data_IF_824928275066
#
_entry.id   IF_824928275066
#
_cell.length_a   1.000
_cell.length_b   1.000
_cell.length_c   1.000
_cell.angle_alpha   90.00
_cell.angle_beta   90.00
_cell.angle_gamma   90.00
#
_symmetry.space_group_name_H-M   'P 1'
#
loop_
_entity.id
_entity.type
_entity.pdbx_description
1 polymer ?
#
# COMPACT_ATOMS: atom_id res chain seq x y z
N UNK A 1 -26.99 -8.68 -23.75
CA UNK A 1 -26.46 -8.21 -22.86
C UNK A 1 -26.99 -7.91 -21.45
N UNK A 2 -26.48 -9.18 -20.68
CA UNK A 2 -27.18 -8.92 -19.22
C UNK A 2 -26.48 -7.56 -18.39
N UNK A 3 -27.50 -7.17 -17.67
CA UNK A 3 -27.11 -6.17 -17.05
C UNK A 3 -25.95 -6.46 -15.58
N UNK A 4 -25.39 -5.50 -15.82
CA UNK A 4 -24.18 -5.64 -14.35
C UNK A 4 -25.19 -5.74 -13.47
N UNK A 5 -24.92 -6.47 -12.45
CA UNK A 5 -25.58 -6.89 -11.43
C UNK A 5 -25.30 -5.30 -10.90
N UNK A 6 -25.93 -5.01 -9.84
CA UNK A 6 -26.34 -3.66 -8.85
C UNK A 6 -24.90 -4.06 -7.58
N UNK A 7 -24.52 -2.93 -7.29
CA UNK A 7 -24.03 -2.48 -6.30
C UNK A 7 -23.74 -3.92 -5.19
N UNK A 8 -25.13 -4.36 -4.55
CA UNK A 8 -25.18 -5.12 -3.66
C UNK A 8 -25.08 -6.77 -4.49
N UNK A 9 -25.65 -6.88 -5.70
CA UNK A 9 -25.42 -7.81 -6.48
C UNK A 9 -24.16 -8.29 -6.59
N UNK A 10 -22.99 -7.60 -6.76
CA UNK A 10 -21.50 -7.70 -7.46
C UNK A 10 -20.81 -8.06 -5.79
N UNK A 11 -21.31 -7.43 -4.88
CA UNK A 11 -20.90 -8.05 -3.63
C UNK A 11 -21.44 -9.14 -2.99
N UNK A 12 -22.61 -9.24 -3.16
CA UNK A 12 -23.22 -10.85 -2.92
C UNK A 12 -22.60 -11.82 -3.84
N UNK A 13 -22.23 -11.80 -5.37
CA UNK A 13 -21.12 -12.75 -6.21
C UNK A 13 -19.69 -12.71 -5.39
N UNK A 14 -19.08 -11.70 -4.70
CA UNK A 14 -18.15 -11.63 -4.37
C UNK A 14 -18.18 -12.93 -2.95
N UNK A 15 -19.05 -12.51 -2.00
CA UNK A 15 -19.50 -13.19 -1.15
C UNK A 15 -19.58 -15.05 -1.47
N UNK A 16 -19.80 -15.50 -2.44
CA UNK A 16 -19.99 -16.66 -3.32
C UNK A 16 -18.46 -17.19 -3.37
N UNK A 17 -17.16 -16.13 -4.04
CA UNK A 17 -16.28 -16.30 -4.19
C UNK A 17 -15.70 -17.66 -2.81
N UNK A 18 -14.66 -18.42 -3.42
CA UNK A 18 -14.15 -19.58 -2.52
C UNK A 18 -13.60 -19.11 -0.80
N UNK A 19 -13.27 -19.96 -0.11
CA UNK A 19 -13.11 -19.32 0.78
C UNK A 19 -11.28 -18.44 0.89
N UNK A 20 -11.04 -19.12 -0.56
CA UNK A 20 -9.34 -18.89 -0.69
C UNK A 20 -9.55 -17.76 -0.53
N UNK A 21 -10.63 -16.90 -1.43
CA UNK A 21 -10.37 -15.14 -1.56
C UNK A 21 -10.78 -14.58 0.08
N UNK A 22 -11.62 -14.95 0.83
CA UNK A 22 -11.48 -14.79 2.03
C UNK A 22 -10.51 -14.59 2.82
N UNK A 23 -9.35 -16.04 3.01
CA UNK A 23 -8.31 -15.99 3.10
C UNK A 23 -7.22 -15.26 2.86
N UNK A 24 -7.60 -14.52 1.63
CA UNK A 24 -6.29 -13.23 0.95
C UNK A 24 -7.02 -12.64 2.16
N UNK A 25 -8.30 -11.72 1.70
CA UNK A 25 -8.51 -10.51 1.84
C UNK A 25 -8.13 -10.57 3.63
N UNK A 26 -8.28 -12.02 4.68
CA UNK A 26 -8.17 -11.58 5.81
C UNK A 26 -6.41 -11.70 6.10
N UNK A 27 -5.55 -12.21 5.44
CA UNK A 27 -4.01 -12.47 5.43
C UNK A 27 -3.46 -10.39 4.75
N UNK A 28 -4.39 -9.70 3.87
CA UNK A 28 -4.25 -8.12 4.14
C UNK A 28 -4.61 -7.32 4.94
N UNK A 29 -5.80 -7.67 5.40
CA UNK A 29 -6.06 -6.84 6.89
C UNK A 29 -5.60 -6.47 7.84
N UNK A 30 -5.17 -8.24 8.49
CA UNK A 30 -4.17 -8.39 9.40
C UNK A 30 -2.55 -7.94 9.17
N UNK A 31 -2.25 -8.07 7.96
CA UNK A 31 -0.88 -7.26 7.61
C UNK A 31 -1.07 -5.97 7.83
N UNK A 32 -2.31 -4.98 6.85
CA UNK A 32 -2.64 -3.87 7.23
C UNK A 32 -2.25 -3.32 8.90
N UNK A 33 -2.86 -4.50 9.83
CA UNK A 33 -2.42 -3.92 11.19
C UNK A 33 -1.27 -4.39 11.29
N UNK A 34 -0.56 -5.19 11.16
CA UNK A 34 0.51 -5.69 11.77
C UNK A 34 1.82 -4.75 11.14
N UNK A 35 1.90 -5.03 10.25
CA UNK A 35 2.90 -3.80 9.36
C UNK A 35 2.69 -2.18 9.57
N UNK A 36 1.95 -1.98 9.33
CA UNK A 36 1.69 -0.25 10.28
C UNK A 36 1.64 -0.01 11.51
N UNK A 37 1.08 -1.13 12.76
CA UNK A 37 1.64 -0.97 13.42
C UNK A 37 3.35 -0.99 14.03
N UNK A 38 3.98 -2.08 13.26
CA UNK A 38 5.12 -1.77 13.73
C UNK A 38 5.82 -0.87 13.26
N UNK A 39 5.75 -0.31 11.99
CA UNK A 39 6.17 0.95 10.72
C UNK A 39 6.11 2.18 11.48
N UNK A 40 5.05 2.58 11.82
CA UNK A 40 4.46 3.35 13.12
C UNK A 40 5.35 3.71 13.96
N UNK A 41 5.68 2.61 14.82
CA UNK A 41 6.25 2.63 15.83
C UNK A 41 7.55 2.67 15.92
N UNK A 42 8.12 2.23 15.07
CA UNK A 42 9.70 1.59 14.57
C UNK A 42 10.90 2.97 15.12
N UNK A 43 10.71 3.90 14.71
CA UNK A 43 11.32 4.97 14.95
C UNK A 43 11.10 5.03 16.39
N UNK A 44 10.66 5.10 17.21
CA UNK A 44 10.08 5.66 18.58
C UNK A 44 10.85 4.35 19.37
N UNK A 45 10.67 2.95 18.75
CA UNK A 45 10.94 1.65 19.48
C UNK A 45 12.66 1.42 19.06
N UNK A 46 13.05 1.70 18.31
CA UNK A 46 14.85 2.16 18.03
C UNK A 46 15.61 3.23 18.75
N UNK A 47 14.59 3.84 18.93
CA UNK A 47 15.11 5.05 19.59
C UNK A 47 15.65 5.14 21.11
N UNK A 48 13.85 4.66 21.65
CA UNK A 48 13.79 4.17 23.08
C UNK A 48 14.42 3.18 23.47
N UNK A 49 13.97 1.97 23.28
CA UNK A 49 14.32 0.89 23.86
C UNK A 49 15.80 0.61 23.17
N UNK A 50 16.16 0.58 21.73
CA UNK A 50 17.06 0.00 21.32
C UNK A 50 18.44 1.37 22.14
N UNK A 51 17.75 2.43 22.11
CA UNK A 51 18.84 3.98 22.33
C UNK A 51 19.38 3.57 20.97
N UNK A 52 18.87 3.81 19.99
CA UNK A 52 19.78 4.41 18.88
C UNK A 52 20.36 5.53 18.56
N UNK A 53 20.56 6.35 17.87
CA UNK A 53 20.71 7.58 17.80
C UNK A 53 19.41 8.16 16.40
N UNK A 54 18.35 9.13 16.37
CA UNK A 54 17.54 9.46 16.35
C UNK A 54 17.98 9.19 14.12
N UNK A 55 19.18 9.52 13.72
CA UNK A 55 19.46 10.16 12.57
C UNK A 55 19.97 8.68 12.04
N UNK A 56 20.26 7.93 12.66
CA UNK A 56 20.47 6.09 12.18
C UNK A 56 19.08 5.57 12.83
N UNK A 57 18.04 5.52 13.72
CA UNK A 57 17.32 5.15 13.13
C UNK A 57 15.87 5.29 12.43
N UNK A 58 16.08 7.15 12.25
CA UNK A 58 15.29 7.59 10.80
C UNK A 58 15.77 6.53 9.39
N UNK A 59 17.53 6.28 9.08
CA UNK A 59 18.24 5.95 8.38
C UNK A 59 17.86 4.34 8.47
N UNK A 60 17.46 4.06 9.27
CA UNK A 60 16.84 2.22 9.39
C UNK A 60 15.66 2.50 9.07
N UNK A 61 14.70 3.08 9.42
CA UNK A 61 12.95 2.65 8.66
C UNK A 61 13.18 2.85 7.31
N UNK A 62 13.78 3.84 6.65
CA UNK A 62 14.13 4.47 5.14
C UNK A 62 14.87 3.00 3.92
N UNK A 63 15.78 2.60 5.19
CA UNK A 63 16.15 1.14 4.32
C UNK A 63 15.67 -0.07 4.77
N UNK A 64 14.72 0.24 5.71
CA UNK A 64 13.57 -1.04 6.20
C UNK A 64 12.19 -1.08 4.66
N UNK A 65 12.08 0.10 4.40
CA UNK A 65 10.76 0.45 4.14
C UNK A 65 11.08 0.14 2.27
N UNK A 66 12.53 0.28 1.79
CA UNK A 66 13.37 0.46 0.47
C UNK A 66 13.21 -0.87 0.56
N UNK A 67 14.12 -1.49 1.58
CA UNK A 67 14.12 -3.03 1.13
C UNK A 67 12.91 -3.52 1.26
N UNK A 68 12.10 -3.50 1.23
CA UNK A 68 10.58 -4.14 1.48
C UNK A 68 10.48 -4.19 -0.44
N UNK A 69 10.26 -2.72 -0.65
CA UNK A 69 9.82 -2.63 -2.11
C UNK A 69 10.56 -3.44 -3.06
N UNK A 70 11.98 -3.26 -2.88
CA UNK A 70 13.02 -4.00 -3.70
C UNK A 70 12.39 -5.65 -3.58
N UNK A 71 12.49 -6.22 -1.92
CA UNK A 71 12.27 -7.79 -1.92
C UNK A 71 10.83 -8.04 -2.62
N UNK A 72 9.89 -6.86 -3.14
CA UNK A 72 8.58 -7.53 -4.02
C UNK A 72 9.35 -7.97 -5.26
N UNK A 73 10.31 -7.26 -6.23
CA UNK A 73 10.53 -8.29 -7.20
C UNK A 73 10.69 -9.46 -7.51
N UNK A 74 11.70 -10.15 -6.58
CA UNK A 74 11.96 -11.83 -5.88
C UNK A 74 10.55 -12.08 -5.62
N UNK A 75 9.77 -11.23 -4.80
CA UNK A 75 8.79 -12.06 -3.93
C UNK A 75 7.82 -12.20 -5.19
N UNK A 76 7.50 -12.06 -5.94
CA UNK A 76 6.49 -11.88 -7.34
C UNK A 76 6.88 -13.12 -8.08
N UNK A 77 8.42 -13.00 -8.19
CA UNK A 77 8.61 -14.23 -9.01
C UNK A 77 8.75 -15.50 -8.20
N UNK A 78 8.72 -15.40 -6.98
CA UNK A 78 8.31 -17.19 -5.52
C UNK A 78 7.08 -17.06 -5.79
N UNK A 79 6.14 -15.78 -5.79
CA UNK A 79 4.75 -16.31 -5.99
C UNK A 79 3.77 -16.98 -7.49
N UNK A 80 5.07 -16.44 -8.28
CA UNK A 80 4.15 -17.13 -9.82
C UNK A 80 4.81 -18.79 -10.08
N UNK A 81 6.19 -19.01 -9.30
CA UNK A 81 6.95 -20.25 -9.28
C UNK A 81 5.95 -20.96 -8.08
N UNK A 82 5.77 -20.57 -7.12
CA UNK A 82 5.10 -21.41 -5.77
C UNK A 82 3.73 -21.87 -5.19
N UNK A 83 2.97 -20.41 -6.03
CA UNK A 83 2.12 -20.37 -5.86
C UNK A 83 1.36 -19.53 -5.15
N UNK A 84 0.41 -19.34 -5.13
CA UNK A 84 -0.28 -18.11 -3.84
C UNK A 84 -0.46 -18.70 -2.56
N UNK A 85 -0.80 -19.59 -2.61
CA UNK A 85 -0.89 -20.12 -0.66
C UNK A 85 0.69 -20.99 -0.19
N UNK A 86 1.31 -20.97 -0.91
CA UNK A 86 2.74 -21.42 -0.58
C UNK A 86 3.36 -19.86 -0.06
N UNK A 87 3.19 -19.12 -0.78
CA UNK A 87 3.55 -17.73 -0.96
C UNK A 87 3.41 -17.13 0.25
N UNK A 88 2.10 -17.06 0.46
CA UNK A 88 1.24 -16.23 1.60
C UNK A 88 1.84 -17.10 2.85
N UNK A 89 2.09 -18.21 2.80
CA UNK A 89 2.22 -19.01 4.15
C UNK A 89 3.83 -19.00 4.39
N UNK A 90 4.35 -18.69 3.58
CA UNK A 90 5.95 -18.07 3.93
C UNK A 90 5.77 -16.92 4.27
N UNK A 91 5.47 -16.28 3.53
CA UNK A 91 5.18 -14.62 4.10
C UNK A 91 4.82 -14.43 5.81
N UNK A 92 3.78 -15.33 6.14
CA UNK A 92 3.66 -15.31 7.22
C UNK A 92 4.13 -15.75 8.27
N UNK A 93 4.85 -16.95 7.91
CA UNK A 93 6.26 -17.74 9.31
C UNK A 93 7.08 -16.47 9.11
N UNK A 94 7.79 -15.89 7.80
CA UNK A 94 8.62 -15.33 8.15
C UNK A 94 8.40 -13.78 8.33
N UNK A 95 7.16 -13.42 8.69
CA UNK A 95 6.79 -12.20 9.34
C UNK A 95 6.29 -11.88 10.49
N UNK A 96 6.12 -13.56 11.16
CA UNK A 96 5.85 -14.19 12.55
C UNK A 96 7.40 -13.80 13.48
N UNK A 97 7.98 -14.81 12.53
CA UNK A 97 10.07 -14.43 13.31
C UNK A 97 10.44 -13.28 12.80
N UNK A 98 9.90 -12.37 11.77
CA UNK A 98 10.92 -11.19 11.94
C UNK A 98 10.32 -10.03 13.29
N UNK A 99 8.64 -10.38 13.62
CA UNK A 99 8.00 -9.66 14.30
C UNK A 99 8.37 -10.19 15.58
N UNK A 100 8.58 -11.12 16.10
CA UNK A 100 9.29 -12.06 17.28
C UNK A 100 10.39 -11.19 17.42
N UNK A 101 11.35 -11.91 16.58
CA UNK A 101 12.60 -11.27 16.72
C UNK A 101 13.31 -10.16 16.86
N UNK A 102 12.12 -8.75 16.52
CA UNK A 102 11.86 -7.75 16.80
C UNK A 102 11.52 -7.08 18.05
N UNK A 103 11.07 -7.86 18.77
CA UNK A 103 10.37 -7.86 19.96
C UNK A 103 11.45 -8.57 21.32
N UNK A 104 12.08 -9.57 20.34
CA UNK A 104 13.46 -10.17 21.36
C UNK A 104 14.75 -9.06 21.59
N UNK A 105 14.48 -8.35 20.76
CA UNK A 105 15.79 -7.55 19.62
C UNK A 105 16.41 -7.26 21.48
N UNK A 106 15.54 -6.60 22.08
CA UNK A 106 16.14 -5.63 23.15
C UNK A 106 16.92 -6.65 24.68
N UNK A 107 16.18 -7.84 24.37
CA UNK A 107 17.04 -8.71 25.55
C UNK A 107 18.00 -9.53 24.93
N UNK A 108 19.00 -9.07 23.13
CA UNK A 108 19.69 -9.95 22.90
C UNK A 108 21.25 -9.60 23.45
N UNK A 109 21.82 -10.33 23.83
CA UNK A 109 23.68 -9.47 23.68
C UNK A 109 23.66 -8.83 22.66
N UNK A 110 22.91 -8.68 21.87
CA UNK A 110 23.44 -7.63 20.57
C UNK A 110 22.32 -7.25 20.04
N UNK A 111 21.39 -6.30 19.95
CA UNK A 111 20.19 -6.08 19.68
C UNK A 111 20.06 -4.83 18.70
N UNK A 112 21.01 -4.51 18.65
CA UNK A 112 20.90 -3.59 16.96
C UNK A 112 20.85 -4.73 15.91
N UNK A 113 21.89 -6.21 15.98
CA UNK A 113 21.77 -7.00 15.06
C UNK A 113 20.88 -7.53 15.01
N UNK A 114 20.54 -8.08 16.51
CA UNK A 114 19.28 -8.91 16.46
C UNK A 114 17.69 -8.19 15.38
N UNK A 115 17.87 -6.31 15.67
CA UNK A 115 17.17 -5.59 14.83
C UNK A 115 17.08 -5.84 13.43
N UNK A 116 18.45 -5.83 12.88
CA UNK A 116 18.45 -5.87 11.87
C UNK A 116 18.17 -6.97 11.08
N UNK A 117 18.81 -8.03 11.76
CA UNK A 117 18.34 -9.60 11.34
C UNK A 117 16.54 -9.94 11.20
N UNK A 118 15.83 -9.12 12.11
CA UNK A 118 14.23 -9.08 12.20
C UNK A 118 14.06 -8.17 11.48
N UNK A 119 14.39 -6.82 10.89
CA UNK A 119 13.50 -6.00 9.95
C UNK A 119 14.03 -6.58 8.08
N UNK A 120 15.44 -7.48 8.58
CA UNK A 120 15.55 -8.17 6.95
C UNK A 120 14.21 -9.19 6.80
N UNK A 121 14.06 -10.00 7.77
CA UNK A 121 12.98 -10.99 7.81
C UNK A 121 12.06 -10.25 7.38
N UNK A 122 11.33 -9.38 8.42
CA UNK A 122 10.17 -8.90 7.97
C UNK A 122 10.00 -8.35 6.41
N UNK A 123 11.16 -7.44 6.02
CA UNK A 123 11.06 -6.53 4.74
C UNK A 123 11.08 -8.12 3.66
N UNK A 124 11.39 -9.17 3.82
CA UNK A 124 11.27 -10.76 2.53
C UNK A 124 9.80 -11.18 2.89
N UNK A 125 9.45 -10.88 4.35
CA UNK A 125 8.26 -11.40 4.38
C UNK A 125 6.59 -10.49 3.85
N UNK A 126 7.26 -9.27 3.86
CA UNK A 126 5.69 -8.01 3.22
C UNK A 126 6.58 -8.46 1.62
N UNK A 127 7.86 -8.22 0.98
CA UNK A 127 8.33 -8.37 -0.45
C UNK A 127 7.37 -9.59 -0.94
N UNK A 128 7.59 -10.73 -0.71
CA UNK A 128 6.48 -11.88 -0.44
C UNK A 128 5.22 -11.75 -0.95
N UNK A 129 4.58 -11.33 0.79
CA UNK A 129 3.60 -11.14 0.54
C UNK A 129 2.44 -10.22 -0.31
N UNK A 130 2.94 -9.20 -0.40
CA UNK A 130 2.11 -7.89 -1.15
C UNK A 130 1.52 -8.68 -2.93
N UNK A 131 2.87 -9.33 -3.41
CA UNK A 131 2.24 -9.34 -4.74
C UNK A 131 1.70 -10.74 -4.88
N UNK A 132 1.97 -11.73 -3.54
CA UNK A 132 1.15 -12.79 -3.81
C UNK A 132 -0.45 -12.71 -3.13
N UNK A 133 -0.57 -11.71 -2.56
CA UNK A 133 -1.94 -11.22 -2.38
C UNK A 133 -2.94 -10.57 -3.91
N UNK A 134 -1.74 -9.76 -4.37
CA UNK A 134 -2.46 -9.42 -5.49
C UNK A 134 -3.05 -10.58 -6.54
N UNK A 135 -1.94 -11.34 -6.68
CA UNK A 135 -2.18 -12.36 -7.43
C UNK A 135 -2.94 -13.34 -7.06
N UNK A 136 -3.05 -13.71 -5.59
CA UNK A 136 -4.02 -14.58 -4.94
C UNK A 136 -5.96 -13.84 -5.19
N UNK A 137 -5.83 -12.67 -5.56
CA UNK A 137 -7.56 -12.09 -5.63
C UNK A 137 -7.58 -11.99 -7.13
N UNK A 138 -7.15 -12.20 -7.80
CA UNK A 138 -7.21 -12.82 -9.55
C UNK A 138 -6.97 -13.82 -9.35
N UNK A 139 -6.76 -14.82 -8.99
CA UNK A 139 -6.71 -16.12 -9.06
C UNK A 139 -8.11 -16.97 -8.71
N UNK A 140 -8.78 -16.23 -7.65
CA UNK A 140 -9.69 -16.97 -6.78
C UNK A 140 -11.25 -15.90 -7.11
N UNK A 141 -10.64 -14.76 -7.73
CA UNK A 141 -12.06 -14.17 -8.37
C UNK A 141 -12.60 -14.28 -9.39
N UNK A 142 -13.72 -14.14 -9.45
CA UNK A 142 -14.54 -14.70 -11.58
C UNK A 142 -13.94 -12.98 -12.08
N UNK A 143 -13.77 -13.35 -13.43
CA UNK A 143 -13.47 -12.43 -14.34
C UNK A 143 -14.48 -11.41 -14.22
N UNK A 144 -15.93 -11.44 -13.83
CA UNK A 144 -16.91 -10.41 -14.27
C UNK A 144 -17.12 -9.98 -12.83
N UNK A 145 -16.65 -9.99 -11.62
CA UNK A 145 -15.99 -9.49 -10.30
C UNK A 145 -14.69 -9.20 -10.53
N UNK A 146 -13.67 -9.37 -11.02
CA UNK A 146 -12.80 -8.88 -10.50
C UNK A 146 -11.95 -7.37 -10.19
N UNK A 147 -12.62 -6.63 -10.63
CA UNK A 147 -12.56 -5.13 -10.59
C UNK A 147 -12.97 -5.04 -8.77
N UNK A 148 -13.78 -5.61 -8.70
CA UNK A 148 -14.87 -5.28 -7.49
C UNK A 148 -13.76 -5.97 -5.89
N UNK A 149 -13.67 -7.26 -6.80
CA UNK A 149 -12.15 -8.31 -5.44
C UNK A 149 -11.18 -7.06 -5.76
N UNK A 150 -10.46 -6.35 -6.18
CA UNK A 150 -9.80 -5.69 -6.07
C UNK A 150 -9.97 -4.20 -4.99
N UNK A 151 -10.97 -3.86 -5.83
CA UNK A 151 -11.16 -3.07 -4.93
C UNK A 151 -11.18 -3.32 -3.53
N UNK A 152 -12.16 -4.26 -3.08
CA UNK A 152 -12.23 -4.89 -1.60
C UNK A 152 -10.77 -5.32 -0.84
N UNK A 153 -10.00 -6.02 -1.80
CA UNK A 153 -8.68 -5.78 -1.21
C UNK A 153 -8.00 -4.43 -0.66
N UNK A 154 -8.24 -3.47 -1.18
CA UNK A 154 -7.58 -2.19 -1.11
C UNK A 154 -8.19 -1.56 -0.22
N UNK A 155 -9.58 -1.73 -0.18
CA UNK A 155 -10.31 -0.89 0.99
C UNK A 155 -10.24 -1.67 2.50
N UNK A 156 -10.32 -3.05 2.50
CA UNK A 156 -9.80 -4.20 3.77
C UNK A 156 -8.04 -4.04 4.23
N UNK A 157 -7.21 -3.74 3.36
CA UNK A 157 -5.68 -3.02 3.71
C UNK A 157 -6.23 -1.82 4.49
N UNK A 158 -7.16 -0.49 3.78
CA UNK A 158 -7.08 0.74 4.72
C UNK A 158 -7.99 0.48 5.84
N UNK A 159 -8.83 -0.39 6.27
CA UNK A 159 -9.59 -0.83 7.26
C UNK A 159 -8.73 -1.40 8.51
N UNK A 160 -7.87 -2.28 7.80
CA UNK A 160 -6.42 -2.93 8.78
C UNK A 160 -5.90 -1.49 9.02
N UNK A 161 -5.33 -0.48 8.28
CA UNK A 161 -4.05 0.66 9.03
C UNK A 161 -5.15 1.31 9.80
N UNK A 162 -6.35 1.84 9.20
CA UNK A 162 -7.66 2.78 10.20
C UNK A 162 -7.15 1.50 11.69
N UNK A 163 -7.74 0.56 12.11
CA UNK A 163 -8.07 -0.29 13.08
C UNK A 163 -6.41 -0.29 14.27
N UNK A 164 -5.58 -0.40 12.92
CA UNK A 164 -4.32 -0.30 14.06
C UNK A 164 -4.08 1.01 14.34
N UNK A 165 -4.51 2.26 14.21
CA UNK A 165 -4.65 3.22 14.96
C UNK A 165 -4.98 3.22 16.26
N UNK A 166 -6.29 2.64 16.13
CA UNK A 166 -6.79 2.79 17.33
C UNK A 166 -6.23 1.46 18.48
N UNK A 167 -5.54 0.67 17.56
CA UNK A 167 -5.17 -0.35 18.95
C UNK A 167 -4.13 -0.25 19.18
N UNK A 168 -3.26 0.28 18.62
CA UNK A 168 -2.00 0.44 19.22
C UNK A 168 -2.01 1.18 20.07
N UNK A 169 -2.08 2.68 20.02
CA UNK A 169 -2.24 3.54 21.69
C UNK A 169 -2.84 2.34 22.68
N UNK A 170 -3.95 1.85 22.18
CA UNK A 170 -4.91 0.90 23.58
C UNK A 170 -3.84 0.08 23.77
N UNK A 171 -3.09 -0.65 23.06
CA UNK A 171 -1.90 -1.54 24.31
C UNK A 171 -0.85 -0.97 24.25
N UNK A 172 -0.66 0.35 23.77
CA UNK A 172 0.81 0.76 24.56
C UNK A 172 0.94 1.33 25.93
N UNK A 173 -0.42 2.36 25.88
CA UNK A 173 -0.67 3.17 26.85
C UNK A 173 -1.53 3.07 27.97
N UNK A 174 -1.48 3.39 28.97
CA UNK A 174 -3.05 3.05 30.28
C UNK A 174 -3.90 4.26 29.99
N UNK A 175 -4.11 5.08 28.87
CA UNK A 175 -4.94 6.10 28.72
C UNK A 175 -5.90 5.38 28.69
N UNK A 176 -7.30 5.92 28.40
CA UNK A 176 -8.50 6.05 28.02
C UNK A 176 -8.58 6.60 26.95
N UNK A 177 -8.98 5.25 25.81
CA UNK A 177 -9.12 5.41 24.47
C UNK A 177 -10.37 4.78 24.25
N UNK A 178 -11.36 5.60 24.05
CA UNK A 178 -12.83 5.14 23.38
C UNK A 178 -13.23 4.19 24.85
N UNK A 179 -13.32 5.45 25.93
CA UNK A 179 -13.97 4.57 26.95
C UNK A 179 -13.22 3.30 27.52
N UNK A 180 -11.93 2.79 26.55
CA UNK A 180 -11.58 1.88 26.88
C UNK A 180 -10.12 2.31 27.66
N UNK A 181 -9.94 1.81 29.09
CA UNK A 181 -8.26 2.19 30.12
C UNK A 181 -7.44 0.99 28.85
N UNK A 182 -6.46 1.92 28.74
CA UNK A 182 -5.54 0.97 27.99
C UNK A 182 -4.50 0.01 28.36
N UNK A 183 -4.25 -0.84 28.04
CA UNK A 183 -3.31 -2.22 28.79
C UNK A 183 -1.90 -1.38 29.47
N UNK A 184 -0.51 -0.49 28.82
CA UNK A 184 0.44 0.30 29.16
C UNK A 184 1.56 -1.25 28.79
N UNK A 185 1.79 -2.29 27.76
CA UNK A 185 1.97 -2.53 27.19
C UNK A 185 3.64 -2.38 26.86
N UNK A 186 3.82 -1.00 26.55
CA UNK A 186 4.79 -0.40 25.90
C UNK A 186 4.79 -0.94 24.93
N UNK A 187 6.27 -0.48 24.32
CA UNK A 187 6.77 -0.63 22.84
C UNK A 187 6.66 -2.33 22.11
N UNK A 188 7.73 -2.80 23.33
CA UNK A 188 8.03 -4.29 23.42
C UNK A 188 6.65 -4.94 23.29
N UNK A 189 5.99 -4.71 24.18
CA UNK A 189 4.28 -5.39 24.25
C UNK A 189 3.33 -5.21 23.00
N UNK A 190 3.11 -4.11 22.32
CA UNK A 190 2.57 -4.11 21.18
C UNK A 190 3.60 -4.83 19.92
N UNK A 191 4.86 -5.05 19.84
CA UNK A 191 5.48 -5.44 18.97
C UNK A 191 5.45 -7.16 19.05
N UNK A 192 5.14 -7.90 20.40
CA UNK A 192 4.61 -8.82 21.10
C UNK A 192 3.19 -9.21 20.38
N UNK A 193 2.50 -8.65 20.52
CA UNK A 193 0.78 -8.67 19.42
C UNK A 193 1.11 -8.73 18.21
N UNK A 194 1.92 -7.44 17.74
CA UNK A 194 2.07 -7.51 15.96
C UNK A 194 2.87 -8.57 15.13
N UNK A 195 3.39 -9.26 16.52
CA UNK A 195 3.83 -10.67 16.17
C UNK A 195 3.25 -11.99 15.99
N UNK A 196 1.87 -12.18 17.10
CA UNK A 196 0.85 -12.99 16.81
C UNK A 196 0.00 -12.64 16.37
N UNK A 197 -0.27 -11.92 15.68
CA UNK A 197 -1.34 -11.55 14.26
C UNK A 197 -0.74 -12.62 13.16
N UNK A 198 0.36 -12.54 12.54
CA UNK A 198 0.65 -13.27 11.37
C UNK A 198 0.75 -14.77 11.84
N UNK A 199 1.15 -15.14 13.12
CA UNK A 199 1.03 -16.44 13.69
C UNK A 199 -0.11 -16.62 13.63
N UNK A 200 -0.96 -15.89 14.07
CA UNK A 200 -2.66 -16.43 14.19
C UNK A 200 -2.77 -16.65 12.72
N UNK A 201 -3.02 -16.20 11.88
CA UNK A 201 -3.11 -15.85 10.40
C UNK A 201 -2.36 -17.04 9.78
N UNK A 202 -1.05 -17.23 9.93
CA UNK A 202 -0.26 -18.53 9.62
C UNK A 202 -1.61 -19.85 10.01
N UNK A 203 -1.74 -19.98 11.11
CA UNK A 203 -2.25 -21.18 11.71
C UNK A 203 -3.69 -21.86 10.90
N UNK A 204 -4.27 -20.17 10.75
CA UNK A 204 -5.64 -19.82 9.68
C UNK A 204 -5.45 -20.49 8.15
N UNK A 205 -4.34 -19.94 8.06
CA UNK A 205 -4.05 -20.07 6.64
C UNK A 205 -3.32 -21.80 6.15
N UNK A 206 -2.60 -22.49 7.27
CA UNK A 206 -2.45 -23.78 7.04
C UNK A 206 -3.47 -24.56 7.45
N UNK A 207 -4.17 -24.38 8.19
CA UNK A 207 -5.59 -25.20 8.46
C UNK A 207 -6.46 -25.20 7.44
N UNK A 208 -6.72 -23.95 6.72
CA UNK A 208 -8.49 -23.67 5.76
C UNK A 208 -7.76 -23.29 4.46
N UNK A 209 -6.49 -22.88 4.33
CA UNK A 209 -6.66 -22.20 2.78
C UNK A 209 -6.23 -23.75 1.73
N UNK A 210 -7.41 -23.50 1.05
CA UNK A 210 -7.64 -24.75 -0.50
C UNK A 210 -6.26 -25.18 -1.07
N UNK A 211 -6.10 -26.65 -1.05
CA UNK A 211 -4.98 -27.34 -1.57
C UNK A 211 -5.00 -27.02 -2.93
N UNK A 212 -4.00 -26.50 -3.85
CA UNK A 212 -4.19 -26.31 -5.24
C UNK A 212 -4.48 -28.17 -5.82
N UNK A 213 -5.25 -27.82 -6.42
CA UNK A 213 -5.17 -29.49 -7.50
C UNK A 213 -4.54 -29.82 -8.19
N UNK A 214 -4.18 -31.26 -8.42
CA UNK A 214 -3.51 -31.35 -9.30
C UNK A 214 -3.49 -30.96 -10.88
N UNK A 215 -4.35 -30.64 -11.41
CA UNK A 215 -4.98 -30.07 -12.46
C UNK A 215 -4.16 -28.32 -12.69
N UNK A 216 -3.91 -27.89 -11.32
CA UNK A 216 -4.18 -26.06 -11.19
C UNK A 216 -2.43 -26.37 -10.90
N UNK A 217 -1.86 -27.37 -10.46
CA UNK A 217 -0.51 -27.67 -10.27
C UNK A 217 0.33 -27.96 -11.36
N UNK A 218 -0.09 -28.65 -12.52
CA UNK A 218 0.08 -29.00 -13.79
C UNK A 218 -0.17 -27.77 -14.66
N UNK A 219 -1.31 -27.83 -14.59
CA UNK A 219 -1.33 -26.05 -15.41
C UNK A 219 -0.58 -24.68 -14.86
N UNK A 220 -0.05 -24.55 -13.89
CA UNK A 220 1.02 -24.01 -13.56
C UNK A 220 2.57 -24.03 -13.67
N UNK A 221 2.97 -25.32 -13.90
CA UNK A 221 3.96 -25.77 -14.02
C UNK A 221 4.28 -25.52 -15.61
N UNK A 222 3.22 -26.08 -16.46
CA UNK A 222 3.14 -25.86 -17.95
C UNK A 222 3.28 -23.86 -18.48
N UNK A 223 2.33 -23.19 -17.34
CA UNK A 223 2.50 -21.64 -17.35
C UNK A 223 4.10 -20.92 -16.92
N UNK A 224 4.67 -21.70 -16.01
CA UNK A 224 6.02 -20.97 -15.67
C UNK A 224 7.00 -21.48 -16.67
N UNK A 225 6.60 -22.58 -17.86
CA UNK A 225 7.73 -22.99 -18.40
C UNK A 225 7.28 -21.72 -19.34
N UNK A 226 6.17 -21.41 -19.94
CA UNK A 226 5.39 -20.68 -20.88
C UNK A 226 6.38 -19.34 -20.20
N UNK A 227 6.41 -19.02 -19.13
CA UNK A 227 6.92 -17.53 -18.51
C UNK A 227 8.01 -17.56 -18.45
N UNK A 228 8.50 -18.52 -18.63
CA UNK A 228 10.63 -18.63 -18.36
C UNK A 228 11.07 -17.91 -20.14
N UNK A 229 10.08 -18.34 -21.07
CA UNK A 229 10.29 -18.09 -22.28
C UNK A 229 10.02 -16.96 -22.77
N UNK A 230 8.54 -16.21 -21.57
CA UNK A 230 7.91 -14.55 -22.35
C UNK A 230 8.98 -13.59 -21.54
N UNK A 231 8.97 -12.46 -21.94
CA UNK A 231 8.85 -10.95 -21.91
C UNK A 231 9.24 -10.99 -20.39
N UNK A 232 10.04 -10.77 -19.47
CA UNK A 232 10.68 -10.52 -17.81
C UNK A 232 9.21 -8.78 -18.00
N UNK A 233 8.88 -8.34 -17.00
CA UNK A 233 8.22 -7.36 -16.81
C UNK A 233 9.00 -5.78 -17.22
N UNK A 234 10.25 -6.15 -16.19
CA UNK A 234 11.30 -5.01 -16.62
C UNK A 234 11.87 -5.16 -18.29
N UNK A 235 11.40 -5.64 -18.94
CA UNK A 235 12.07 -5.74 -20.61
C UNK A 235 10.56 -4.70 -21.52
N UNK A 236 9.31 -4.47 -20.66
CA UNK A 236 8.07 -4.39 -21.53
C UNK A 236 7.92 -2.80 -21.11
N UNK A 237 8.42 -2.14 -22.16
CA UNK A 237 8.90 -0.53 -22.28
C UNK A 237 7.16 -0.08 -21.95
N UNK A 238 6.21 -0.35 -22.14
CA UNK A 238 4.55 -0.10 -21.71
C UNK A 238 4.43 0.52 -20.53
N UNK A 239 4.45 -1.11 -19.53
CA UNK A 239 4.48 -1.35 -18.64
C UNK A 239 5.41 -0.49 -17.58
N UNK A 240 6.69 -0.58 -17.88
CA UNK A 240 7.58 0.60 -17.20
C UNK A 240 7.22 1.70 -17.52
N UNK A 241 6.80 2.27 -18.60
CA UNK A 241 6.11 3.67 -18.44
C UNK A 241 5.06 3.60 -17.80
N UNK A 242 4.29 2.91 -17.86
CA UNK A 242 2.63 2.86 -17.03
C UNK A 242 2.95 3.15 -15.94
N UNK A 243 4.11 2.44 -15.23
CA UNK A 243 4.33 2.48 -13.70
C UNK A 243 5.15 3.34 -12.97
N UNK A 244 5.81 3.84 -14.27
CA UNK A 244 7.03 5.15 -13.45
C UNK A 244 6.17 6.62 -14.47
N UNK A 245 5.46 7.10 -14.85
CA UNK A 245 4.80 8.06 -14.94
C UNK A 245 3.68 8.45 -14.13
N UNK A 246 3.17 7.41 -13.10
CA UNK A 246 2.23 7.47 -11.67
C UNK A 246 3.55 7.85 -11.00
N UNK A 247 4.80 7.99 -10.53
CA UNK A 247 5.72 8.61 -9.77
C UNK A 247 5.24 9.99 -9.16
N UNK A 248 5.21 10.71 -9.89
CA UNK A 248 4.80 12.70 -9.89
C UNK A 248 3.89 11.97 -8.81
N UNK A 249 2.46 11.53 -8.91
CA UNK A 249 1.59 11.59 -8.19
C UNK A 249 1.55 10.88 -6.85
N UNK A 250 2.33 9.72 -6.83
CA UNK A 250 2.90 9.07 -6.02
C UNK A 250 4.27 9.65 -4.45
N UNK A 251 4.43 10.65 -5.13
CA UNK A 251 5.34 11.72 -4.25
C UNK A 251 4.19 12.35 -3.52
N UNK A 252 2.84 12.59 -3.43
CA UNK A 252 2.13 13.37 -3.28
C UNK A 252 1.56 12.54 -1.43
N UNK A 253 1.64 11.13 -1.91
CA UNK A 253 1.77 10.09 -1.02
C UNK A 253 2.50 10.37 0.19
N UNK A 254 3.62 10.37 0.01
CA UNK A 254 5.30 10.17 0.71
C UNK A 254 5.04 11.25 1.23
N UNK A 255 4.30 12.75 0.97
CA UNK A 255 4.33 13.97 1.76
C UNK A 255 3.36 14.28 2.55
N UNK A 256 2.50 13.41 2.84
CA UNK A 256 1.27 13.17 3.83
C UNK A 256 2.15 12.77 5.32
N UNK A 257 3.06 12.51 5.12
CA UNK A 257 4.09 11.56 6.22
C UNK A 257 5.39 12.54 6.61
N UNK A 258 5.95 13.00 5.30
CA UNK A 258 7.32 13.71 5.45
C UNK A 258 6.93 15.07 5.35
N UNK A 259 5.53 15.89 5.13
CA UNK A 259 5.54 16.97 4.91
C UNK A 259 4.67 17.61 5.46
N UNK A 260 3.76 16.70 5.57
CA UNK A 260 1.97 17.64 5.95
C UNK A 260 2.59 17.45 7.90
N UNK A 261 3.30 16.95 7.91
CA UNK A 261 3.02 17.31 10.06
C UNK A 261 3.96 18.37 10.16
N UNK A 262 5.22 18.56 9.66
CA UNK A 262 5.42 20.05 10.00
C UNK A 262 4.81 20.92 9.24
N UNK A 263 3.89 21.22 8.01
CA UNK A 263 3.06 21.64 8.09
C UNK A 263 1.75 22.46 8.73
N UNK A 264 1.24 21.25 9.11
CA UNK A 264 0.30 21.58 10.34
C UNK A 264 1.26 21.77 11.34
N UNK A 265 2.45 21.55 11.94
CA UNK A 265 2.99 21.62 13.55
C UNK A 265 3.28 23.19 12.98
N UNK A 266 3.60 24.16 11.85
CA UNK A 266 4.24 25.16 11.91
C UNK A 266 3.13 26.39 11.19
N UNK A 267 2.50 25.72 11.08
CA UNK A 267 1.60 26.55 10.25
C UNK A 267 0.11 26.72 10.58
N UNK A 268 -0.70 25.68 11.63
CA UNK A 268 -2.06 26.15 12.26
C UNK A 268 -1.62 26.39 13.11
N UNK A 269 -2.76 26.78 14.62
CA UNK A 269 -2.79 26.93 15.81
C UNK A 269 -2.82 25.15 16.61
N UNK A 270 -3.16 25.39 17.91
CA UNK A 270 -2.73 24.20 18.68
C UNK A 270 -4.28 23.40 18.56
N UNK A 271 -5.20 24.21 18.74
CA UNK A 271 -6.59 23.27 18.34
C UNK A 271 -6.44 22.34 17.25
N UNK A 272 -5.44 22.54 16.16
CA UNK A 272 -5.33 22.14 15.29
C UNK A 272 -4.44 20.89 15.16
N UNK A 273 -2.97 21.54 15.95
CA UNK A 273 -2.01 20.59 16.06
C UNK A 273 -2.78 19.41 16.69
N UNK A 274 -3.23 19.64 17.89
CA UNK A 274 -3.91 18.92 18.39
C UNK A 274 -4.79 17.46 18.27
N UNK A 275 -5.49 17.78 17.15
CA UNK A 275 -5.96 17.04 16.71
C UNK A 275 -5.09 16.02 14.92
N UNK A 276 -4.05 16.38 14.90
CA UNK A 276 -3.35 15.60 13.50
C UNK A 276 -3.64 14.55 13.27
N UNK A 277 -4.06 13.46 14.46
CA UNK A 277 -3.92 11.90 14.22
C UNK A 277 -5.31 12.16 13.34
N UNK A 278 -6.51 12.77 13.56
CA UNK A 278 -7.80 12.78 12.83
C UNK A 278 -7.71 13.15 11.54
N UNK A 279 -6.75 14.30 11.17
CA UNK A 279 -6.53 14.45 9.59
C UNK A 279 -6.05 13.18 9.18
N UNK A 280 -4.70 12.32 9.47
CA UNK A 280 -4.19 10.87 9.53
C UNK A 280 -4.92 10.11 9.22
N UNK A 281 -5.97 10.06 9.86
CA UNK A 281 -7.37 9.01 9.82
C UNK A 281 -8.58 8.63 8.71
N UNK A 282 -8.38 10.40 8.28
CA UNK A 282 -9.39 11.23 7.50
C UNK A 282 -9.54 10.00 6.04
N UNK A 283 -8.08 10.24 5.71
CA UNK A 283 -7.77 9.15 4.13
C UNK A 283 -8.34 8.20 4.56
N UNK A 284 -7.38 7.22 5.13
CA UNK A 284 -8.01 5.90 5.16
C UNK A 284 -9.51 5.51 5.36
N UNK A 285 -10.28 6.57 5.86
CA UNK A 285 -11.64 5.78 6.14
C UNK A 285 -12.43 6.74 5.10
N UNK A 286 -12.14 7.58 4.34
CA UNK A 286 -12.73 7.87 2.87
C UNK A 286 -12.58 6.52 1.71
N UNK A 287 -11.51 6.49 1.54
CA UNK A 287 -10.90 5.40 0.54
C UNK A 287 -11.61 4.04 0.80
N UNK A 288 -11.67 3.71 2.30
CA UNK A 288 -12.02 2.65 2.71
C UNK A 288 -13.69 2.42 2.02
N UNK A 289 -14.62 3.68 2.38
CA UNK A 289 -16.00 3.69 1.79
C UNK A 289 -15.87 4.11 -0.13
N UNK A 290 -15.04 4.83 -0.40
CA UNK A 290 -15.21 5.26 -1.54
C UNK A 290 -14.55 4.21 -2.37
N UNK A 291 -13.61 3.53 -2.39
CA UNK A 291 -12.98 2.71 -3.16
C UNK A 291 -14.16 1.65 -3.49
N UNK A 292 -14.86 0.83 -3.28
CA UNK A 292 -15.71 0.06 -3.54
C UNK A 292 -17.06 0.78 -4.42
N UNK A 293 -17.32 1.93 -4.14
CA UNK A 293 -18.56 2.64 -4.38
C UNK A 293 -18.47 3.02 -5.83
N UNK A 294 -16.93 3.82 -6.19
CA UNK A 294 -16.44 4.01 -7.37
C UNK A 294 -16.09 3.02 -8.56
N UNK A 295 -15.47 2.09 -7.55
CA UNK A 295 -15.40 0.69 -8.63
C UNK A 295 -16.82 0.34 -9.02
N UNK A 296 -17.53 0.44 -8.30
CA UNK A 296 -19.12 0.00 -9.12
C UNK A 296 -19.69 1.04 -9.94
N UNK A 297 -19.38 2.51 -9.59
CA UNK A 297 -20.27 3.36 -10.60
C UNK A 297 -19.43 3.61 -12.14
N UNK A 298 -18.10 3.16 -11.83
CA UNK A 298 -17.10 3.57 -13.14
C UNK A 298 -16.54 2.06 -13.46
N UNK A 299 -17.44 0.88 -13.32
CA UNK A 299 -17.05 -0.47 -13.72
C UNK A 299 -17.21 -0.64 -14.97
N UNK A 300 -17.69 0.58 -16.11
CA UNK A 300 -18.04 0.39 -17.27
C UNK A 300 -17.07 1.35 -17.93
N UNK A 301 -16.34 2.22 -17.45
CA UNK A 301 -15.23 2.97 -18.11
C UNK A 301 -14.05 2.64 -17.85
N UNK A 302 -13.35 2.55 -18.88
CA UNK A 302 -11.86 2.19 -19.09
C UNK A 302 -10.87 2.66 -18.31
N UNK A 303 -10.32 1.44 -17.86
CA UNK A 303 -9.38 1.49 -16.57
C UNK A 303 -8.64 3.20 -16.81
N UNK A 304 -7.48 3.05 -17.85
CA UNK A 304 -6.73 4.30 -18.09
C UNK A 304 -7.70 5.26 -17.85
N UNK A 305 -9.02 6.22 -18.15
CA UNK A 305 -9.51 7.04 -18.33
C UNK A 305 -9.60 7.32 -16.71
N UNK A 306 -9.97 6.41 -15.59
CA UNK A 306 -10.16 6.38 -14.40
C UNK A 306 -8.69 6.44 -13.74
N UNK A 307 -7.84 6.10 -14.14
CA UNK A 307 -6.42 6.71 -14.16
C UNK A 307 -6.18 8.10 -14.31
N UNK A 308 -6.46 8.47 -15.27
CA UNK A 308 -6.20 10.07 -15.38
C UNK A 308 -6.81 10.60 -14.85
N UNK A 309 -8.44 10.44 -14.42
CA UNK A 309 -9.22 11.46 -13.62
C UNK A 309 -8.64 11.03 -12.47
N UNK A 310 -8.51 9.96 -11.44
CA UNK A 310 -8.13 9.81 -10.52
C UNK A 310 -6.92 10.96 -10.21
N UNK A 311 -5.89 10.41 -10.88
CA UNK A 311 -4.62 11.41 -10.35
C UNK A 311 -5.16 12.71 -10.75
N UNK A 312 -5.65 13.13 -11.79
CA UNK A 312 -6.16 14.45 -12.32
C UNK A 312 -6.86 15.13 -10.61
N UNK A 313 -7.34 14.44 -10.08
CA UNK A 313 -7.97 15.05 -9.02
C UNK A 313 -7.65 15.12 -7.68
N UNK A 314 -6.23 14.05 -7.38
CA UNK A 314 -5.25 13.99 -6.52
C UNK A 314 -4.63 15.11 -6.24
N UNK A 315 -3.87 15.45 -8.06
CA UNK A 315 -2.94 16.54 -8.43
C UNK A 315 -3.51 17.90 -7.92
N UNK A 316 -5.02 18.19 -8.86
CA UNK A 316 -6.06 19.15 -8.43
C UNK A 316 -6.05 19.01 -6.76
N UNK A 317 -6.21 18.54 -6.06
CA UNK A 317 -6.93 18.46 -4.50
C UNK A 317 -5.79 19.60 -3.95
N UNK A 318 -4.53 19.00 -4.20
CA UNK A 318 -2.95 19.31 -3.94
C UNK A 318 -2.40 21.27 -3.81
N UNK A 319 -3.69 21.83 -4.96
CA UNK A 319 -3.73 23.48 -5.14
C UNK A 319 -4.42 24.28 -4.15
N UNK A 320 -5.25 23.46 -3.45
CA UNK A 320 -5.76 24.00 -2.10
C UNK A 320 -5.04 24.38 -0.89
N UNK A 321 -3.90 23.40 -0.83
CA UNK A 321 -2.90 24.06 0.04
C UNK A 321 -1.73 24.64 -0.34
N UNK A 322 -2.16 25.59 -1.73
CA UNK A 322 -1.52 26.69 -1.95
C UNK A 322 -1.78 27.99 -1.34
N UNK A 323 -3.47 27.97 -1.16
CA UNK A 323 -3.71 28.99 -0.39
C UNK A 323 -3.69 28.72 1.27
N UNK A 324 -3.85 29.96 1.20
CA UNK A 324 -3.54 30.47 2.97
C UNK A 324 -4.01 29.56 4.02
N UNK A 325 -3.15 29.06 5.13
CA UNK A 325 -3.28 27.67 5.82
C UNK A 325 -4.74 27.92 6.41
N UNK A 326 -5.73 27.17 6.15
CA UNK A 326 -6.88 27.21 6.98
C UNK A 326 -7.35 25.72 6.86
N UNK A 327 -8.19 25.50 8.39
CA UNK A 327 -8.80 24.01 8.53
C UNK A 327 -9.51 22.83 7.16
N UNK A 328 -10.62 24.34 7.10
CA UNK A 328 -11.54 24.29 6.12
C UNK A 328 -11.05 23.72 4.65
N UNK A 329 -9.86 24.38 4.20
CA UNK A 329 -8.93 23.84 3.29
C UNK A 329 -8.32 22.87 3.41
N UNK A 330 -8.23 22.39 4.34
CA UNK A 330 -7.09 21.16 4.88
C UNK A 330 -8.05 20.14 5.12
N UNK A 331 -9.04 19.97 5.08
CA UNK A 331 -10.20 18.93 5.28
C UNK A 331 -10.77 18.75 4.11
N UNK A 332 -10.67 19.37 3.19
CA UNK A 332 -11.15 20.02 1.53
C UNK A 332 -10.28 18.88 0.73
N UNK A 333 -8.68 19.45 1.01
CA UNK A 333 -7.67 18.49 0.47
C UNK A 333 -7.71 17.35 0.80
N UNK A 334 -7.76 16.92 2.25
CA UNK A 334 -7.56 15.21 2.09
C UNK A 334 -8.94 14.81 1.81
N UNK A 335 -10.01 15.27 2.16
CA UNK A 335 -11.25 14.70 1.24
C UNK A 335 -11.35 14.34 -0.60
N UNK A 336 -10.64 15.57 -0.82
CA UNK A 336 -10.74 15.38 -2.66
C UNK A 336 -9.32 14.67 -2.68
N UNK A 337 -8.57 14.57 -2.19
CA UNK A 337 -7.26 13.87 -2.27
C UNK A 337 -7.51 12.13 -2.36
N UNK A 338 -8.38 12.20 -1.09
CA UNK A 338 -8.65 10.43 -1.17
C UNK A 338 -9.65 10.31 -2.41
N UNK A 339 -10.94 10.82 -2.80
CA UNK A 339 -11.68 10.14 -3.60
C UNK A 339 -10.44 9.92 -5.02
N UNK A 340 -9.93 11.06 -5.39
CA UNK A 340 -8.54 10.94 -5.99
C UNK A 340 -8.17 9.32 -6.20
N UNK A 341 -7.59 9.12 -4.99
CA UNK A 341 -6.84 8.06 -5.20
C UNK A 341 -8.26 7.31 -5.13
N UNK A 342 -9.21 6.96 -4.54
CA UNK A 342 -9.54 6.13 -4.72
C UNK A 342 -10.74 5.39 -5.57
N UNK A 343 -10.88 6.76 -7.05
CA UNK A 343 -10.76 6.43 -8.74
C UNK A 343 -9.74 5.45 -9.25
N UNK A 344 -8.40 5.87 -8.55
CA UNK A 344 -7.70 5.22 -9.74
C UNK A 344 -6.46 3.97 -9.01
N UNK A 345 -6.53 3.83 -7.56
CA UNK A 345 -5.40 3.06 -6.74
C UNK A 345 -5.97 1.30 -6.96
N UNK A 346 -6.86 0.93 -6.81
CA UNK A 346 -7.77 -0.42 -7.16
C UNK A 346 -7.51 -0.62 -8.41
N UNK A 347 -7.80 0.61 -9.78
CA UNK A 347 -7.91 0.43 -10.96
C UNK A 347 -6.60 0.20 -11.21
N UNK A 348 -5.49 0.86 -10.59
CA UNK A 348 -3.64 0.43 -10.81
C UNK A 348 -3.30 -1.38 -10.92
N UNK A 349 -4.26 -1.26 -9.39
CA UNK A 349 -3.93 -3.23 -9.15
C UNK A 349 -4.59 -4.08 -10.69
N UNK A 350 -6.04 -3.82 -10.77
CA UNK A 350 -6.88 -4.08 -11.85
C UNK A 350 -5.74 -4.27 -13.41
N UNK A 351 -5.69 -2.81 -13.79
CA UNK A 351 -4.58 -2.73 -14.67
C UNK A 351 -3.32 -3.34 -15.39
N UNK A 352 -2.52 -3.51 -13.60
CA UNK A 352 -1.11 -4.75 -13.49
C UNK A 352 -1.77 -5.97 -13.90
N UNK A 353 -2.75 -6.35 -13.29
CA UNK A 353 -3.81 -7.67 -13.21
C UNK A 353 -3.60 -8.33 -14.82
N UNK A 354 -4.23 -7.29 -15.60
CA UNK A 354 -4.75 -7.50 -16.97
C UNK A 354 -3.67 -7.72 -17.91
N UNK A 355 -2.09 -7.04 -17.60
CA UNK A 355 -1.19 -6.93 -18.64
C UNK A 355 -0.72 -7.87 -17.97
N UNK A 356 -0.80 -8.11 -17.24
CA UNK A 356 -0.06 -9.79 -16.90
C UNK A 356 0.04 -11.08 -17.50
N UNK A 357 0.37 -11.24 -18.36
CA UNK A 357 0.98 -12.95 -18.72
C UNK A 357 0.60 -13.84 -18.31
N UNK A 358 -0.30 -14.87 -18.40
CA UNK A 358 -0.34 -15.93 -17.90
C UNK A 358 0.91 -16.53 -17.12
N UNK A 359 0.51 -16.41 -15.58
CA UNK A 359 1.99 -17.21 -14.44
C UNK A 359 3.10 -16.11 -14.32
N UNK A 360 2.60 -14.70 -14.55
CA UNK A 360 3.80 -14.04 -14.36
C UNK A 360 2.99 -12.95 -13.33
N UNK A 361 1.64 -13.02 -12.71
CA UNK A 361 0.87 -12.09 -12.55
C UNK A 361 1.71 -11.47 -10.86
N UNK A 362 2.13 -12.40 -10.30
CA UNK A 362 2.99 -12.38 -9.20
C UNK A 362 4.09 -10.78 -9.47
N UNK A 363 5.35 -11.59 -10.38
CA UNK A 363 6.48 -10.76 -11.12
C UNK A 363 5.62 -9.18 -11.30
N UNK A 364 4.76 -9.27 -12.48
CA UNK A 364 4.26 -7.80 -12.85
C UNK A 364 3.61 -6.99 -11.69
N UNK A 365 2.94 -7.53 -10.48
CA UNK A 365 2.64 -7.20 -9.27
C UNK A 365 3.92 -6.64 -8.44
N UNK A 366 4.70 -7.39 -8.60
CA UNK A 366 6.05 -7.00 -7.67
C UNK A 366 7.24 -5.81 -8.43
N UNK A 367 6.91 -6.10 -9.70
CA UNK A 367 7.88 -5.14 -10.38
C UNK A 367 6.63 -3.59 -10.45
N UNK A 368 5.65 -3.43 -10.18
CA UNK A 368 4.97 -2.93 -10.19
C UNK A 368 4.59 -1.28 -8.87
N UNK A 369 5.38 -2.42 -7.78
CA UNK A 369 5.69 -1.26 -6.34
C UNK A 369 6.90 -0.22 -6.03
N UNK A 370 8.20 -1.02 -7.45
CA UNK A 370 9.36 -0.28 -7.76
C UNK A 370 9.11 1.66 -7.71
N UNK A 371 8.04 1.35 -8.73
CA UNK A 371 7.85 3.04 -8.20
C UNK A 371 7.56 3.74 -7.09
N UNK A 372 7.40 3.20 -5.62
CA UNK A 372 6.87 3.88 -4.36
C UNK A 372 8.10 3.85 -3.65
N UNK A 373 9.12 2.73 -4.00
CA UNK A 373 10.64 2.79 -3.55
C UNK A 373 10.82 4.16 -4.13
N UNK A 374 11.14 4.33 -5.38
CA UNK A 374 11.94 5.33 -5.76
C UNK A 374 10.77 6.93 -5.19
N UNK A 375 9.52 6.78 -5.17
CA UNK A 375 8.68 8.29 -4.61
C UNK A 375 8.91 8.46 -3.22
N UNK A 376 9.22 7.23 -2.69
CA UNK A 376 9.97 7.85 -0.91
C UNK A 376 10.58 7.57 -0.71
N UNK A 377 12.18 7.40 -1.53
CA UNK A 377 13.44 7.38 -1.72
C UNK A 377 13.79 9.02 -2.02
N UNK A 378 13.46 9.26 -3.22
CA UNK A 378 13.54 10.57 -3.69
C UNK A 378 13.00 11.60 -3.01
N UNK A 379 11.86 11.89 -2.68
CA UNK A 379 11.09 12.81 -1.97
C UNK A 379 11.57 12.94 -0.36
N UNK A 380 11.94 11.94 0.23
CA UNK A 380 13.23 11.67 1.59
C UNK A 380 14.10 12.96 1.66
N UNK A 381 14.65 13.18 0.09
CA UNK A 381 16.17 13.71 -0.01
C UNK A 381 15.38 15.25 0.07
N UNK A 382 14.66 15.44 -1.27
CA UNK A 382 14.29 16.96 -1.52
C UNK A 382 13.22 17.54 -0.30
N UNK A 383 11.97 17.00 0.48
CA UNK A 383 11.41 17.17 1.21
C UNK A 383 11.88 17.89 2.39
N UNK A 384 12.97 17.38 3.11
CA UNK A 384 13.60 18.12 4.42
C UNK A 384 14.42 19.44 3.64
N UNK A 385 14.98 19.57 2.58
CA UNK A 385 15.11 21.04 2.06
C UNK A 385 14.56 21.68 1.70
N UNK A 386 13.45 21.17 0.89
CA UNK A 386 11.88 21.87 1.20
C UNK A 386 11.34 22.60 2.31
N UNK A 387 11.05 21.72 3.38
CA UNK A 387 10.85 22.27 4.74
C UNK A 387 11.67 23.35 5.32
N UNK A 388 12.73 23.42 4.94
CA UNK A 388 14.00 23.91 6.12
C UNK A 388 13.84 25.42 5.03
N UNK A 389 13.55 25.27 3.74
CA UNK A 389 13.98 26.87 3.22
C UNK A 389 12.34 27.35 2.90
N UNK A 390 11.15 26.71 3.15
CA UNK A 390 10.02 26.84 2.36
C UNK A 390 9.23 27.07 4.13
N UNK A 391 9.20 26.44 4.96
CA UNK A 391 8.74 26.64 6.44
C UNK A 391 9.91 26.49 7.41
N UNK A 392 10.71 27.40 7.39
CA UNK A 392 11.08 27.33 8.44
C UNK A 392 10.73 27.51 10.10
N UNK A 393 11.78 26.79 10.88
CA UNK A 393 10.83 27.59 12.27
C UNK A 393 10.54 28.39 12.73
N UNK A 394 12.09 29.37 12.68
CA UNK A 394 11.63 31.17 12.97
C UNK A 394 11.79 31.73 11.55
N UNK A 395 10.85 32.43 11.17
CA UNK A 395 10.91 33.83 10.13
C UNK A 395 9.80 33.33 9.47
N UNK A 396 9.85 33.85 8.11
CA UNK A 396 8.63 34.34 7.41
C UNK A 396 8.39 32.69 6.64
N UNK A 397 7.51 32.18 6.84
CA UNK A 397 6.84 30.93 6.17
C UNK A 397 6.38 31.25 4.21
N UNK A 398 6.63 30.32 3.69
CA UNK A 398 6.13 30.15 2.31
C UNK A 398 5.31 28.62 1.60
N UNK A 399 4.37 28.72 2.45
CA UNK A 399 3.79 27.01 2.63
C UNK A 399 3.06 26.98 1.18
N UNK A 400 2.61 28.09 0.35
CA UNK A 400 2.07 28.67 -0.97
C UNK A 400 3.18 27.93 -2.39
N UNK A 401 4.40 28.36 -2.04
CA UNK A 401 5.55 28.10 -2.72
C UNK A 401 5.40 26.39 -2.72
N UNK A 402 6.08 25.96 -1.85
CA UNK A 402 6.09 24.69 -1.19
C UNK A 402 4.88 23.88 -2.00
N UNK A 403 3.81 24.15 -1.89
CA UNK A 403 2.57 23.14 -2.20
C UNK A 403 2.27 23.33 -3.48
N UNK A 404 2.82 24.63 -4.20
CA UNK A 404 2.71 24.43 -5.27
C UNK A 404 4.20 23.74 -6.64
N UNK A 405 4.77 24.09 -5.83
CA UNK A 405 6.06 22.89 -6.38
C UNK A 405 5.50 21.63 -6.72
N UNK A 406 5.19 21.00 -5.40
CA UNK A 406 4.44 19.50 -5.17
C UNK A 406 2.98 19.18 -5.95
N UNK A 407 1.97 20.73 -6.54
CA UNK A 407 0.99 19.71 -7.35
C UNK A 407 1.82 20.15 -8.67
N UNK A 408 2.41 20.59 -8.97
CA UNK A 408 3.23 21.15 -10.12
C UNK A 408 3.65 19.23 -10.78
N UNK A 409 4.55 19.03 -9.64
CA UNK A 409 5.02 17.87 -9.76
C UNK A 409 3.93 16.35 -10.10
N UNK A 410 2.90 16.88 -9.19
CA UNK A 410 1.88 15.70 -9.47
C UNK A 410 0.97 16.00 -11.06
N UNK A 411 0.82 16.88 -11.33
CA UNK A 411 0.09 17.35 -12.90
C UNK A 411 0.99 16.63 -13.90
N UNK A 412 2.30 16.33 -13.71
CA UNK A 412 2.63 15.64 -14.84
C UNK A 412 2.74 13.84 -14.79
N UNK A 413 1.50 13.14 -14.03
CA UNK A 413 1.28 11.82 -13.93
C UNK A 413 -0.03 11.83 -15.02
N UNK A 414 -0.77 12.49 -14.57
CA UNK A 414 -2.13 12.87 -15.41
C UNK A 414 -2.08 13.40 -16.71
N UNK A 415 -0.68 14.34 -17.17
CA UNK A 415 -0.43 14.90 -18.33
C UNK A 415 -0.04 13.75 -19.01
N UNK A 416 0.88 12.75 -18.87
CA UNK A 416 1.49 11.88 -19.52
C UNK A 416 0.66 10.74 -19.84
N UNK A 417 0.05 10.29 -18.61
CA UNK A 417 -1.37 9.06 -18.86
C UNK A 417 -2.27 9.60 -19.94
N UNK A 418 -2.76 11.07 -20.02
CA UNK A 418 -3.28 11.62 -21.16
C UNK A 418 -2.56 11.60 -23.01
N UNK A 419 -1.12 12.21 -22.77
CA UNK A 419 -0.37 12.05 -23.68
C UNK A 419 -0.12 10.56 -24.58
N UNK A 420 0.35 9.74 -23.78
CA UNK A 420 0.47 8.24 -23.75
C UNK A 420 -1.06 7.31 -23.63
N UNK A 421 -2.23 8.32 -23.69
CA UNK A 421 -3.20 6.80 -24.16
C UNK A 421 -3.32 6.14 -24.77
N UNK A 422 -3.37 6.65 -26.49
CA UNK A 422 -3.40 6.02 -27.38
C UNK A 422 -2.53 4.99 -27.73
N UNK A 423 -1.16 4.98 -27.09
CA UNK A 423 -0.02 3.93 -26.86
C UNK A 423 -0.43 2.79 -26.04
N UNK A 424 -0.98 3.51 -24.91
CA UNK A 424 -1.46 2.22 -23.71
C UNK A 424 -2.35 1.24 -24.14
N UNK A 425 -3.45 2.40 -24.90
CA UNK A 425 -4.85 1.52 -25.06
C UNK A 425 -4.72 0.34 -26.23
N UNK A 426 -3.88 0.57 -27.36
CA UNK A 426 -3.65 -0.14 -28.59
C UNK A 426 -3.02 -1.56 -28.24
N UNK A 427 -2.80 -1.96 -26.74
CA UNK A 427 -2.28 -2.96 -26.28
C UNK A 427 -3.42 -4.13 -26.07
N UNK A 428 -4.87 -4.01 -25.52
CA UNK A 428 -6.15 -4.91 -25.55
C UNK A 428 -6.63 -4.84 -27.12
N UNK A 429 -6.67 -3.99 -28.01
CA UNK A 429 -6.90 -4.31 -29.10
C UNK A 429 -6.29 -5.37 -29.71
N UNK A 430 -4.80 -5.21 -29.88
CA UNK A 430 -4.64 -6.59 -30.61
C UNK A 430 -4.54 -7.70 -29.82
N UNK A 431 -4.68 -8.40 -28.50
CA UNK A 431 -4.93 -9.83 -28.17
C UNK A 431 -6.61 -9.98 -28.42
N UNK A 432 -7.31 -9.07 -28.61
CA UNK A 432 -8.77 -9.28 -29.18
C UNK A 432 -8.75 -9.79 -30.77
N UNK A 433 -8.05 -9.45 -31.52
CA UNK A 433 -7.58 -9.47 -32.72
C UNK A 433 -7.15 -11.42 -33.02
N UNK A 434 -6.05 -11.06 -32.25
CA UNK A 434 -5.34 -12.60 -32.39
C UNK A 434 -5.72 -13.78 -31.79
N UNK A 435 -7.09 -13.67 -30.99
CA UNK A 435 -7.64 -14.70 -30.32
C UNK A 435 -9.44 -15.10 -30.89
N UNK A 436 -9.17 -14.87 -32.33
CA UNK A 436 -10.59 -14.99 -33.55
C UNK A 436 -10.14 -15.89 -34.68
#
# INVERSE_FOLDING_TARGET
>A
MSASPGFFGQLRELSRCGLGYWLVNMANFTDGIAYFGILNLLVLYLTRDLRMADQAAGLTVSLFTGLVTILMVPGGSICDRWGTRRAIGLSLLLGTLGRAGLALAVATPFPWVAAWVSLVLMAAATGVQQPALYAGVKETTRQNVAAMGFSLLYSIMNLGIMAESFVSPWLRTHEVTFGLRGLGLGFSGVLWVMAGIPLFQLIVHSLFFPADTPSQEQERSSQGQAAATGSHPLKEARFLFFIFILLPVRTLFAHQWLTMPDYIFRCFDEAIKNRYEWFAALNPLVVTLAVPLFTHWTGRVPVLKMMIVGTAVSAAATFLLVLPPRPDLLISYVILFSLGEALWASRFLEYIAQMAPPGQVGSYMGVANLPWFVAKFTTGFYSGWMIANFLPEQGTRHPETLWLVYACIACLSPLGLMLAYRWLDKSHSQEESGAS
#
